data_IF_832640843451
#
_entry.id   IF_832640843451
#
_cell.length_a   1.000
_cell.length_b   1.000
_cell.length_c   1.000
_cell.angle_alpha   90.00
_cell.angle_beta   90.00
_cell.angle_gamma   90.00
#
_symmetry.space_group_name_H-M   'P 1'
#
loop_
_entity.id
_entity.type
_entity.pdbx_description
1 polymer ?
#
# COMPACT_ATOMS: atom_id res chain seq x y z
N UNK A 1 -14.28 13.79 -3.63
CA UNK A 1 -13.09 13.52 -4.95
C UNK A 1 -11.45 13.41 -3.62
N UNK A 2 -11.36 14.57 -3.49
CA UNK A 2 -10.03 14.23 -2.78
C UNK A 2 -10.10 14.22 -1.24
N UNK A 3 -11.10 14.36 -0.64
CA UNK A 3 -11.68 13.78 0.14
C UNK A 3 -11.60 12.31 0.48
N UNK A 4 -12.16 11.57 -0.33
CA UNK A 4 -11.92 10.30 -0.52
C UNK A 4 -10.59 9.47 -0.39
N UNK A 5 -9.96 10.37 -1.23
CA UNK A 5 -8.23 9.98 -1.22
C UNK A 5 -7.92 10.40 0.06
N UNK A 6 -8.38 11.42 0.51
CA UNK A 6 -7.25 11.29 1.86
C UNK A 6 -7.73 10.47 2.96
N UNK A 7 -9.26 10.05 2.99
CA UNK A 7 -9.43 9.19 3.84
C UNK A 7 -8.67 7.74 3.84
N UNK A 8 -8.64 7.51 2.43
CA UNK A 8 -8.77 5.73 2.00
C UNK A 8 -6.67 6.02 2.54
N UNK A 9 -6.35 7.20 2.42
CA UNK A 9 -4.74 7.22 2.33
C UNK A 9 -4.43 7.31 4.15
N UNK A 10 -4.92 7.98 4.54
CA UNK A 10 -5.46 8.02 6.48
C UNK A 10 -5.30 6.28 6.48
N UNK A 11 -6.51 5.26 6.36
CA UNK A 11 -6.71 4.32 6.21
C UNK A 11 -5.53 3.22 5.91
N UNK A 12 -5.11 3.24 4.77
CA UNK A 12 -3.48 2.39 4.14
C UNK A 12 -2.77 2.83 5.51
N UNK A 13 -2.61 4.43 5.78
CA UNK A 13 -1.45 4.17 7.07
C UNK A 13 -1.57 3.27 8.02
N UNK A 14 -3.13 3.84 8.70
CA UNK A 14 -2.98 2.60 9.60
C UNK A 14 -2.93 0.91 9.71
N UNK A 15 -2.82 0.37 8.52
CA UNK A 15 -3.18 -0.91 8.20
C UNK A 15 -1.64 -0.74 8.16
N UNK A 16 -0.56 0.07 7.66
CA UNK A 16 0.76 -0.36 7.34
C UNK A 16 1.52 0.16 8.91
N UNK A 17 0.91 0.47 9.52
CA UNK A 17 1.15 1.09 10.76
C UNK A 17 1.26 -0.77 11.94
N UNK A 18 0.26 -1.39 11.55
CA UNK A 18 -0.02 -2.50 12.14
C UNK A 18 0.62 -3.64 11.11
N UNK A 19 1.02 -3.36 10.50
CA UNK A 19 2.20 -4.56 10.07
C UNK A 19 3.86 -4.21 10.57
N UNK A 20 3.98 -3.34 10.25
CA UNK A 20 5.66 -2.88 11.25
C UNK A 20 6.05 -4.06 12.30
N UNK A 21 5.31 -4.28 13.00
CA UNK A 21 5.85 -5.00 14.72
C UNK A 21 5.64 -6.66 13.80
N UNK A 22 4.74 -6.48 12.99
CA UNK A 22 4.34 -7.95 12.87
C UNK A 22 5.30 -8.40 11.91
N UNK A 23 5.91 -7.59 11.14
CA UNK A 23 6.84 -8.21 9.79
C UNK A 23 8.28 -7.95 10.46
N UNK A 24 8.50 -7.23 11.16
CA UNK A 24 10.34 -6.95 12.08
C UNK A 24 9.95 -8.37 12.93
N UNK A 25 8.69 -8.40 13.82
CA UNK A 25 8.79 -10.03 14.48
C UNK A 25 9.13 -11.24 13.66
N UNK A 26 8.37 -11.03 12.44
CA UNK A 26 8.75 -12.16 11.08
C UNK A 26 10.41 -12.37 10.75
N UNK A 27 10.83 -10.99 10.31
CA UNK A 27 12.02 -11.00 10.27
C UNK A 27 13.35 -11.41 10.77
N UNK A 28 13.16 -10.58 12.30
CA UNK A 28 13.91 -11.30 13.59
C UNK A 28 13.96 -12.94 13.56
N UNK A 29 13.00 -13.22 13.36
CA UNK A 29 12.54 -15.41 13.26
C UNK A 29 13.68 -16.05 12.59
N UNK A 30 13.95 -14.91 11.34
CA UNK A 30 14.69 -15.51 10.06
C UNK A 30 16.81 -15.44 10.27
N UNK A 31 16.82 -14.13 11.54
CA UNK A 31 17.93 -13.75 11.74
C UNK A 31 19.26 -15.31 11.88
N UNK A 32 19.92 -15.17 10.68
CA UNK A 32 21.07 -16.65 11.37
C UNK A 32 20.46 -17.29 10.28
N UNK A 33 19.46 -17.34 9.42
CA UNK A 33 19.10 -18.78 8.92
C UNK A 33 19.12 -18.25 7.77
N UNK A 34 19.30 -19.67 6.18
CA UNK A 34 19.29 -19.71 5.62
C UNK A 34 18.50 -18.28 4.47
N UNK A 35 16.99 -18.21 5.44
CA UNK A 35 16.14 -17.57 4.57
C UNK A 35 16.36 -15.81 5.11
N UNK A 36 17.17 -15.47 5.67
CA UNK A 36 16.96 -13.96 6.43
C UNK A 36 17.40 -13.23 5.15
N UNK A 37 16.73 -11.91 5.15
CA UNK A 37 16.42 -10.88 4.56
C UNK A 37 17.20 -9.98 4.71
N UNK A 38 17.91 -9.13 3.46
CA UNK A 38 18.30 -8.20 4.00
C UNK A 38 17.38 -6.81 3.32
N UNK A 39 17.21 -5.41 4.42
CA UNK A 39 16.06 -4.45 4.00
C UNK A 39 15.25 -4.62 4.24
N UNK A 40 14.24 -3.74 4.65
CA UNK A 40 13.00 -3.55 4.55
C UNK A 40 11.89 -4.48 3.91
N UNK A 41 11.31 -5.12 4.09
CA UNK A 41 10.80 -6.00 2.77
C UNK A 41 8.88 -4.79 2.30
N UNK A 42 8.62 -5.18 3.38
CA UNK A 42 7.56 -3.84 3.95
C UNK A 42 7.61 -2.49 3.15
N UNK A 43 8.52 -1.95 3.85
CA UNK A 43 8.57 -0.55 3.21
C UNK A 43 8.93 -0.67 1.71
N UNK A 44 10.16 -1.47 1.14
CA UNK A 44 10.03 -1.62 0.06
C UNK A 44 8.80 -1.89 -0.95
N UNK A 45 7.80 -2.82 -0.84
CA UNK A 45 6.53 -3.28 -0.97
C UNK A 45 5.73 -1.91 -1.38
N UNK A 46 5.61 -0.83 -0.10
CA UNK A 46 4.90 -0.18 -0.03
C UNK A 46 5.24 1.18 -1.39
N UNK A 47 6.82 1.42 -1.17
CA UNK A 47 7.26 2.07 -2.15
C UNK A 47 6.93 1.89 -3.32
N UNK A 48 7.35 0.76 -3.79
CA UNK A 48 7.00 0.46 -5.01
C UNK A 48 5.68 0.28 -5.57
N UNK A 49 4.28 0.28 -4.45
CA UNK A 49 3.03 0.43 -4.65
C UNK A 49 2.71 1.87 -5.38
N UNK A 50 3.32 2.68 -4.26
CA UNK A 50 3.22 3.78 -4.02
C UNK A 50 3.29 4.09 -5.62
N UNK A 51 4.46 3.82 -6.07
CA UNK A 51 5.08 4.75 -7.74
C UNK A 51 4.12 3.81 -8.49
N UNK A 52 3.47 2.60 -8.31
CA UNK A 52 2.43 1.81 -9.23
C UNK A 52 1.06 2.65 -9.25
N UNK A 53 0.84 2.95 -8.19
CA UNK A 53 -0.45 4.02 -8.37
C UNK A 53 -0.56 5.24 -8.87
N UNK A 54 0.87 6.18 -8.33
CA UNK A 54 0.75 7.52 -9.27
C UNK A 54 0.97 7.27 -10.24
N UNK A 55 1.77 6.41 -11.24
CA UNK A 55 1.97 6.32 -12.68
C UNK A 55 0.84 5.40 -13.58
N UNK A 56 0.23 4.76 -12.37
CA UNK A 56 -1.51 4.48 -13.13
C UNK A 56 -2.08 5.64 -13.16
N UNK A 57 -2.91 6.10 -12.35
CA UNK A 57 -3.51 7.02 -12.42
C UNK A 57 -3.32 8.20 -13.37
N UNK A 58 -1.79 8.55 -13.42
CA UNK A 58 -1.38 9.50 -14.46
C UNK A 58 -1.81 9.16 -16.15
N UNK A 59 -1.22 7.53 -16.38
CA UNK A 59 -1.84 7.00 -17.45
C UNK A 59 -3.11 7.26 -17.57
N UNK A 60 -4.17 7.02 -16.61
CA UNK A 60 -5.60 6.65 -16.97
C UNK A 60 -6.15 8.43 -17.47
N UNK A 61 -5.59 9.30 -17.01
CA UNK A 61 -5.56 10.54 -17.39
C UNK A 61 -5.78 10.83 -18.80
N UNK A 62 -4.90 10.42 -19.37
CA UNK A 62 -4.91 10.54 -20.89
C UNK A 62 -6.06 10.07 -21.90
N UNK A 63 -6.81 8.72 -20.80
CA UNK A 63 -7.98 8.58 -22.32
C UNK A 63 -9.03 9.00 -21.29
N UNK A 64 -9.32 9.28 -20.24
CA UNK A 64 -10.16 9.59 -19.39
C UNK A 64 -10.64 11.19 -19.09
N UNK A 65 -9.81 12.00 -18.99
CA UNK A 65 -10.03 13.59 -18.74
C UNK A 65 -9.12 14.11 -18.61
N UNK A 66 -9.44 15.16 -19.70
CA UNK A 66 -8.66 16.72 -19.87
C UNK A 66 -9.25 18.13 -19.16
N UNK A 67 -8.50 18.73 -19.09
CA UNK A 67 -9.14 20.00 -18.91
C UNK A 67 -9.16 19.92 -16.94
N UNK A 68 -10.59 20.72 -16.42
CA UNK A 68 -10.40 20.97 -15.31
C UNK A 68 -10.96 19.09 -14.56
N UNK A 69 -11.47 18.54 -15.34
CA UNK A 69 -11.87 17.16 -14.58
C UNK A 69 -10.68 16.36 -14.13
N UNK A 70 -9.15 17.10 -14.59
CA UNK A 70 -7.94 16.27 -14.44
C UNK A 70 -7.74 15.66 -12.68
N UNK A 71 -7.51 16.88 -12.23
CA UNK A 71 -7.36 16.61 -11.07
C UNK A 71 -8.49 15.63 -10.11
N UNK A 72 -9.49 16.16 -9.89
CA UNK A 72 -10.69 15.04 -9.65
C UNK A 72 -10.70 13.47 -9.79
N UNK A 73 -10.36 13.43 -11.38
CA UNK A 73 -9.96 12.04 -12.16
C UNK A 73 -9.10 10.94 -11.15
N UNK A 74 -7.58 11.85 -11.06
CA UNK A 74 -6.35 11.60 -10.25
C UNK A 74 -6.87 11.31 -9.37
N UNK A 75 -7.35 12.46 -8.23
CA UNK A 75 -7.89 12.02 -6.35
C UNK A 75 -8.64 10.57 -6.87
N UNK A 76 -9.93 10.26 -7.24
CA UNK A 76 -10.31 9.38 -7.67
C UNK A 76 -9.68 7.80 -7.85
N UNK A 77 -9.53 7.96 -8.54
CA UNK A 77 -7.74 6.91 -8.71
C UNK A 77 -7.19 6.31 -7.73
N UNK A 78 -6.73 7.51 -7.90
CA UNK A 78 -5.44 7.15 -6.38
C UNK A 78 -6.34 6.43 -5.03
N UNK A 79 -7.76 6.78 -5.25
CA UNK A 79 -8.83 6.31 -3.93
C UNK A 79 -9.24 5.26 -4.14
N UNK A 80 -9.45 4.56 -5.36
CA UNK A 80 -9.81 3.12 -5.77
C UNK A 80 -8.53 2.24 -5.50
N UNK A 81 -7.57 2.52 -5.73
CA UNK A 81 -6.60 1.87 -6.06
C UNK A 81 -5.82 1.94 -4.24
N UNK A 82 -6.56 2.59 -3.52
CA UNK A 82 -5.63 2.66 -1.98
C UNK A 82 -6.63 1.95 -1.65
N UNK A 83 -7.75 1.31 -1.54
CA UNK A 83 -9.06 1.00 -1.26
C UNK A 83 -8.27 -0.55 -1.40
N UNK A 84 -7.64 -0.62 -3.12
CA UNK A 84 -7.58 -2.35 -3.34
C UNK A 84 -6.41 -2.53 -2.93
N UNK A 85 -5.42 -1.74 -2.35
CA UNK A 85 -4.61 -2.01 -1.15
C UNK A 85 -4.90 -2.30 -0.34
N UNK A 86 -5.66 -1.49 0.53
CA UNK A 86 -6.23 -1.66 2.19
C UNK A 86 -6.41 -3.23 2.02
N UNK A 87 -7.55 -3.58 1.29
CA UNK A 87 -7.63 -5.26 1.21
C UNK A 87 -6.82 -6.11 1.06
N UNK A 88 -5.58 -5.75 0.59
CA UNK A 88 -4.21 -6.53 0.44
C UNK A 88 -3.42 -6.53 1.69
N UNK A 89 -3.18 -5.30 2.36
CA UNK A 89 -2.54 -5.24 3.69
C UNK A 89 -3.31 -6.30 4.67
N UNK A 90 -4.09 -5.80 5.07
CA UNK A 90 -5.28 -6.41 5.65
C UNK A 90 -5.48 -8.48 5.36
N UNK A 91 -5.12 -8.79 4.16
CA UNK A 91 -4.75 -9.98 4.17
C UNK A 91 -3.53 -10.52 4.49
N UNK A 92 -2.78 -9.60 4.33
CA UNK A 92 -1.34 -10.07 4.81
C UNK A 92 -1.34 -9.93 6.48
N UNK A 93 -2.04 -8.88 6.99
CA UNK A 93 -1.77 -8.66 8.37
C UNK A 93 -2.20 -9.97 8.97
N UNK A 94 -3.48 -10.41 7.99
CA UNK A 94 -3.88 -11.72 8.59
C UNK A 94 -2.83 -12.51 8.56
N UNK A 95 -2.38 -12.94 7.73
CA UNK A 95 -1.53 -14.18 7.64
C UNK A 95 -0.28 -13.78 8.75
N UNK A 96 0.31 -12.53 8.76
CA UNK A 96 1.07 -12.47 9.95
C UNK A 96 1.04 -12.68 11.08
N UNK A 97 -0.50 -12.20 11.63
CA UNK A 97 -0.94 -12.62 12.69
C UNK A 97 -1.55 -14.09 12.93
N UNK A 98 -1.48 -15.17 11.83
CA UNK A 98 -1.69 -16.10 12.12
C UNK A 98 -0.73 -16.89 12.22
N UNK A 99 0.83 -16.77 11.88
CA UNK A 99 1.65 -17.25 11.80
C UNK A 99 2.84 -16.79 12.75
N UNK A 100 2.17 -15.86 14.12
CA UNK A 100 2.94 -15.30 14.84
C UNK A 100 2.91 -15.82 16.35
N UNK A 101 1.89 -16.61 16.16
CA UNK A 101 1.49 -17.59 17.12
C UNK A 101 2.60 -18.43 17.57
#
# INVERSE_FOLDING_TARGET
MFEAFRQSDALLNSYYQRLVPAVRQAADQLVGSAYELNGNPLRESQRAWLAVRDTTCNLNVLYAATGSGRDSHIAGCKARLTMQRIGNLDSELDHFLEYSN
#
